data_IF_067047367131
#
_entry.id   IF_067047367131
#
_cell.length_a   1.000
_cell.length_b   1.000
_cell.length_c   1.000
_cell.angle_alpha   90.00
_cell.angle_beta   90.00
_cell.angle_gamma   90.00
#
_symmetry.space_group_name_H-M   'P 1'
#
loop_
_entity.id
_entity.type
_entity.pdbx_description
1 polymer ?
#
# COMPACT_ATOMS: atom_id res chain seq x y z
N UNK A 1 10.82 22.87 -19.33
CA UNK A 1 9.72 22.74 -20.19
C UNK A 1 8.66 22.15 -19.00
N UNK A 2 7.90 22.35 -18.51
CA UNK A 2 6.80 22.28 -17.66
C UNK A 2 5.69 21.43 -18.26
N UNK A 3 5.44 20.30 -18.76
CA UNK A 3 4.40 20.03 -19.58
C UNK A 3 3.03 19.82 -18.62
N UNK A 4 2.45 21.00 -18.93
CA UNK A 4 1.22 21.75 -18.41
C UNK A 4 0.01 20.79 -18.78
N UNK A 5 -0.59 19.91 -17.78
CA UNK A 5 -1.48 18.69 -18.47
C UNK A 5 -2.98 19.42 -18.76
N UNK A 6 -3.72 19.49 -19.54
CA UNK A 6 -4.85 20.39 -19.40
C UNK A 6 -5.97 19.55 -18.61
N UNK A 7 -7.06 20.30 -17.82
CA UNK A 7 -7.58 19.82 -16.86
C UNK A 7 -8.38 19.00 -17.59
N UNK A 8 -8.80 17.63 -17.58
CA UNK A 8 -10.02 17.03 -18.47
C UNK A 8 -11.39 17.11 -17.41
N UNK A 9 -12.13 17.92 -18.37
CA UNK A 9 -13.53 17.61 -17.70
C UNK A 9 -14.29 16.53 -17.41
N UNK A 10 -14.61 15.42 -16.17
CA UNK A 10 -15.02 14.92 -15.88
C UNK A 10 -15.64 14.03 -15.33
N UNK A 11 -13.98 13.12 -15.29
CA UNK A 11 -14.13 11.99 -14.14
C UNK A 11 -12.88 12.07 -13.07
N UNK A 12 -12.76 11.69 -11.94
CA UNK A 12 -12.11 11.91 -10.92
C UNK A 12 -11.41 10.42 -11.10
N UNK A 13 -10.05 10.45 -11.57
CA UNK A 13 -9.41 8.99 -10.87
C UNK A 13 -10.02 8.20 -9.62
N UNK A 14 -9.50 6.88 -9.52
CA UNK A 14 -9.22 6.23 -8.48
C UNK A 14 -7.80 6.79 -7.25
N UNK A 15 -6.90 7.06 -8.17
CA UNK A 15 -5.82 7.44 -7.73
C UNK A 15 -6.04 9.12 -6.97
N UNK A 16 -6.78 9.71 -7.84
CA UNK A 16 -7.12 10.94 -7.09
C UNK A 16 -8.19 11.27 -5.78
N UNK A 17 -8.82 9.83 -6.32
CA UNK A 17 -9.89 9.78 -4.77
C UNK A 17 -9.08 9.22 -3.96
N UNK A 18 -8.33 8.10 -3.76
CA UNK A 18 -6.73 8.29 -2.80
C UNK A 18 -6.72 9.33 -2.11
N UNK A 19 -5.98 9.75 -3.11
CA UNK A 19 -4.80 10.67 -2.43
C UNK A 19 -5.77 12.06 -2.16
N UNK A 20 -6.92 11.99 -2.35
CA UNK A 20 -7.74 13.46 -1.51
C UNK A 20 -8.24 13.43 -0.53
N UNK A 21 -8.85 12.30 -0.28
CA UNK A 21 -9.90 11.73 0.74
C UNK A 21 -9.50 10.34 1.33
N UNK A 22 -9.17 9.36 0.56
CA UNK A 22 -8.27 8.40 1.33
C UNK A 22 -7.14 8.42 2.12
N UNK A 23 -5.87 9.22 1.25
CA UNK A 23 -5.03 9.02 2.46
C UNK A 23 -5.03 9.78 3.76
N UNK A 24 -5.93 11.19 3.53
CA UNK A 24 -5.92 11.38 4.67
C UNK A 24 -6.60 10.89 5.86
N UNK A 25 -7.55 10.00 5.43
CA UNK A 25 -8.25 9.41 7.05
C UNK A 25 -7.40 7.80 6.86
N UNK A 26 -6.31 7.52 6.42
CA UNK A 26 -5.67 6.29 6.52
C UNK A 26 -4.63 7.29 7.40
N UNK A 27 -4.18 8.11 7.58
CA UNK A 27 -3.23 8.73 8.43
C UNK A 27 -3.24 8.68 9.68
N UNK A 28 -5.20 8.95 9.79
CA UNK A 28 -5.70 9.02 11.41
C UNK A 28 -5.82 7.90 11.59
N UNK A 29 -6.64 6.45 11.03
CA UNK A 29 -6.72 5.38 11.29
C UNK A 29 -5.34 5.23 12.25
N UNK A 30 -4.25 5.21 11.10
CA UNK A 30 -2.84 4.69 11.81
C UNK A 30 -2.62 5.06 13.18
N UNK A 31 -2.76 6.08 13.38
CA UNK A 31 -2.25 7.31 14.54
C UNK A 31 -3.16 6.46 15.45
N UNK A 32 -4.38 6.04 15.43
CA UNK A 32 -5.25 5.70 16.51
C UNK A 32 -4.98 4.28 16.80
N UNK A 33 -4.59 3.44 15.35
CA UNK A 33 -4.45 2.02 16.20
C UNK A 33 -2.67 1.80 16.36
N UNK A 34 -2.03 2.83 16.02
CA UNK A 34 -0.65 2.93 16.96
C UNK A 34 -0.55 3.27 18.42
N UNK A 35 -1.52 4.24 18.61
CA UNK A 35 -2.07 4.70 20.04
C UNK A 35 -2.66 3.44 20.75
N UNK A 36 -3.76 3.12 20.47
CA UNK A 36 -3.97 2.28 20.96
C UNK A 36 -3.66 0.51 20.69
N UNK A 37 -2.72 -0.12 20.03
CA UNK A 37 -1.91 -0.88 19.88
C UNK A 37 -2.97 -1.87 18.69
N UNK A 38 -3.72 -1.38 17.94
CA UNK A 38 -4.80 -2.18 17.42
C UNK A 38 -4.07 -2.93 15.86
N UNK A 39 -3.84 -4.09 16.03
CA UNK A 39 -3.52 -4.63 14.58
C UNK A 39 -4.65 -4.65 13.46
N UNK A 40 -3.76 -4.53 12.40
CA UNK A 40 -4.95 -3.78 11.35
C UNK A 40 -3.47 -4.31 10.11
N UNK A 41 -4.36 -4.38 8.96
CA UNK A 41 -4.09 -4.92 7.36
C UNK A 41 -5.12 -3.91 6.58
N UNK A 42 -4.59 -3.11 5.74
CA UNK A 42 -5.80 -2.59 4.69
C UNK A 42 -4.94 -2.42 3.51
N UNK A 43 -5.76 -2.81 1.83
CA UNK A 43 -5.16 -2.36 1.07
C UNK A 43 -5.79 -2.37 0.08
N UNK A 44 -5.28 -1.28 -0.66
CA UNK A 44 -6.55 -0.61 -1.42
C UNK A 44 -5.51 -0.62 -2.93
N UNK A 45 -6.26 -0.81 -4.30
CA UNK A 45 -6.14 -0.72 -6.02
C UNK A 45 -6.68 0.09 -6.00
N UNK A 46 -5.55 0.95 -6.87
CA UNK A 46 -6.25 2.15 -7.58
C UNK A 46 -5.63 2.32 -8.75
N UNK A 47 -6.32 1.40 -9.63
CA UNK A 47 -5.32 1.09 -11.05
C UNK A 47 -5.48 2.59 -11.22
N UNK A 48 -4.73 2.54 -12.72
CA UNK A 48 -3.90 3.73 -13.15
C UNK A 48 -5.14 3.98 -14.88
N UNK A 49 -5.97 4.68 -14.51
CA UNK A 49 -6.76 5.22 -16.02
C UNK A 49 -6.10 4.90 -17.20
N UNK A 50 -5.21 5.28 -17.44
CA UNK A 50 -3.99 5.27 -18.77
C UNK A 50 -2.38 4.21 -18.26
N UNK A 51 -2.62 2.75 -18.24
CA UNK A 51 -2.03 2.22 -18.19
C UNK A 51 -0.74 1.63 -19.13
N UNK A 52 -0.43 2.68 -20.00
CA UNK A 52 0.62 2.53 -21.06
C UNK A 52 1.57 3.89 -20.56
N UNK A 53 1.51 4.80 -19.41
CA UNK A 53 1.73 5.59 -18.99
C UNK A 53 2.38 5.63 -17.59
N UNK A 54 1.66 4.16 -17.09
CA UNK A 54 2.30 3.63 -15.80
C UNK A 54 1.88 2.50 -14.90
N UNK A 55 2.68 1.97 -14.10
CA UNK A 55 1.71 0.73 -13.72
C UNK A 55 1.09 1.10 -12.38
N UNK A 56 -0.30 0.25 -12.01
CA UNK A 56 -1.27 0.24 -11.47
C UNK A 56 -1.02 0.34 -9.74
N UNK A 57 -0.90 1.74 -9.24
CA UNK A 57 -0.93 1.90 -7.65
C UNK A 57 -1.36 0.81 -7.15
N UNK A 58 -1.06 0.25 -5.88
CA UNK A 58 -1.34 -0.90 -4.81
C UNK A 58 -0.87 -0.14 -3.64
N UNK A 59 -1.48 0.30 -3.19
CA UNK A 59 -0.88 0.74 -1.58
C UNK A 59 -1.11 -0.32 -0.25
N UNK A 60 -0.41 -0.78 0.15
CA UNK A 60 -0.92 -1.67 1.46
C UNK A 60 -0.24 -1.07 2.83
N UNK A 61 -1.14 -0.79 3.70
CA UNK A 61 -0.19 -0.75 4.92
C UNK A 61 -0.90 -2.08 5.73
N UNK A 62 0.41 -2.27 6.81
CA UNK A 62 -0.09 -3.14 7.79
C UNK A 62 0.77 -2.65 9.19
N UNK A 63 -0.19 -2.93 10.10
CA UNK A 63 0.09 -3.03 11.52
C UNK A 63 0.20 -3.99 11.82
N UNK A 64 1.20 -4.97 12.54
CA UNK A 64 1.18 -6.29 13.47
C UNK A 64 2.03 -6.41 13.81
N UNK A 65 2.99 -7.02 14.84
CA UNK A 65 3.84 -7.53 15.73
C UNK A 65 3.47 -7.37 16.81
N UNK A 66 4.40 -7.60 18.01
CA UNK A 66 5.05 -7.89 19.13
C UNK A 66 4.42 -6.43 20.00
N UNK A 67 4.38 -5.12 19.39
CA UNK A 67 3.66 -3.77 20.53
C UNK A 67 2.14 -3.83 20.03
N UNK A 68 1.78 -4.75 19.68
CA UNK A 68 0.09 -4.60 18.78
C UNK A 68 -0.81 -5.81 20.01
N UNK A 69 -1.84 -5.71 20.07
CA UNK A 69 -2.79 -6.32 21.34
C UNK A 69 -3.59 -6.71 20.77
N UNK A 70 -3.91 -8.04 20.66
CA UNK A 70 -4.69 -9.04 19.61
C UNK A 70 -4.27 -10.59 19.02
N UNK A 71 -5.32 -11.22 18.41
CA UNK A 71 -5.22 -12.49 17.69
C UNK A 71 -4.76 -11.86 16.48
N UNK A 72 -4.04 -12.09 15.89
CA UNK A 72 -3.11 -11.68 14.48
C UNK A 72 -2.42 -12.73 13.54
N UNK A 73 -2.73 -14.15 13.90
CA UNK A 73 -2.81 -15.03 13.28
C UNK A 73 -3.02 -15.18 12.06
N UNK A 74 -3.98 -14.56 11.63
CA UNK A 74 -4.02 -14.27 9.90
C UNK A 74 -3.52 -13.11 8.89
N UNK A 75 -2.92 -12.17 10.02
CA UNK A 75 -2.61 -10.50 9.15
C UNK A 75 -1.10 -11.11 8.23
N UNK A 76 -0.53 -11.78 9.12
CA UNK A 76 0.50 -12.21 8.75
C UNK A 76 0.46 -12.99 6.83
N UNK A 77 -0.44 -14.09 7.10
CA UNK A 77 -0.33 -14.46 5.65
C UNK A 77 -1.50 -13.62 4.66
N UNK A 78 -2.66 -12.73 5.46
CA UNK A 78 -3.07 -11.76 4.14
C UNK A 78 -2.27 -10.93 3.96
N UNK A 79 -0.94 -10.59 4.81
CA UNK A 79 -0.25 -9.49 4.60
C UNK A 79 1.36 -10.42 3.24
N UNK A 80 1.32 -11.58 2.92
CA UNK A 80 1.85 -11.97 2.26
C UNK A 80 1.09 -12.38 1.51
N UNK A 81 0.15 -12.62 1.13
CA UNK A 81 -0.48 -12.96 -0.50
C UNK A 81 -0.82 -11.48 -1.19
N UNK A 82 -0.85 -10.32 -0.34
CA UNK A 82 -1.26 -9.05 -0.67
C UNK A 82 0.15 -7.82 -1.34
N UNK A 83 1.20 -8.91 -0.32
CA UNK A 83 2.46 -8.37 -1.24
C UNK A 83 3.03 -9.33 -2.34
N UNK A 84 2.57 -8.84 -3.50
CA UNK A 84 3.11 -9.06 -4.68
C UNK A 84 4.64 -9.51 -4.99
N UNK A 85 4.65 -11.11 -4.15
CA UNK A 85 6.23 -11.65 -4.15
C UNK A 85 7.58 -11.16 -5.79
N UNK A 86 8.17 -10.47 -5.44
CA UNK A 86 9.15 -10.62 -6.34
C UNK A 86 9.32 -12.11 -7.18
N UNK A 87 8.93 -12.24 -8.40
CA UNK A 87 9.29 -13.28 -8.92
C UNK A 87 10.39 -13.97 -9.22
N UNK A 88 10.97 -13.48 -8.37
CA UNK A 88 13.12 -14.03 -8.18
C UNK A 88 13.25 -13.36 -7.19
N UNK A 89 13.65 -14.33 -6.11
CA UNK A 89 15.14 -13.67 -5.46
C UNK A 89 16.30 -14.49 -5.36
N UNK A 90 16.92 -13.51 -5.98
CA UNK A 90 18.31 -14.48 -6.10
C UNK A 90 19.46 -13.75 -4.70
N UNK A 91 19.77 -15.19 -4.20
CA UNK A 91 20.98 -14.79 -3.16
C UNK A 91 22.12 -15.70 -3.70
N UNK A 92 23.53 -14.36 -3.29
CA UNK A 92 24.62 -14.71 -3.55
C UNK A 92 24.92 -15.48 -2.45
N UNK A 93 25.49 -17.15 -2.78
CA UNK A 93 26.82 -17.37 -0.80
C UNK A 93 27.71 -17.02 -1.69
N UNK A 94 28.38 -16.28 -1.27
CA UNK A 94 29.60 -15.66 -1.11
C UNK A 94 30.43 -17.02 -0.04
N UNK A 95 31.26 -17.91 -0.87
CA UNK A 95 31.87 -19.18 0.31
C UNK A 95 33.39 -18.37 1.16
N UNK A 96 33.25 -18.15 2.24
CA UNK A 96 34.47 -17.77 2.90
C UNK A 96 35.59 -18.80 2.72
N UNK A 97 36.83 -18.03 2.19
CA UNK A 97 37.94 -18.73 2.12
C UNK A 97 38.71 -18.67 3.41
#
# INVERSE_FOLDING_TARGET
>A
MSKIHPPKEGNVTQEEIYDQKISPLMKQIIAVCKEHKIPMVASFDCPNDEPEIGDSLRCTTALFGDEFIGKQDGFKEAFRILKRQPECFAITVMGAK
#
